data_IF_202364077259
#
_entry.id   IF_202364077259
#
_cell.length_a   1.000
_cell.length_b   1.000
_cell.length_c   1.000
_cell.angle_alpha   90.00
_cell.angle_beta   90.00
_cell.angle_gamma   90.00
#
_symmetry.space_group_name_H-M   'P 1'
#
loop_
_entity.id
_entity.type
_entity.pdbx_description
1 polymer ?
#
# COMPACT_ATOMS: atom_id res chain seq x y z
N UNK A 1 14.11 -26.62 -4.40
CA UNK A 1 12.94 -26.95 -3.62
C UNK A 1 13.18 -27.37 -2.50
N UNK A 2 13.43 -26.44 -1.56
CA UNK A 2 14.01 -26.79 0.16
C UNK A 2 12.01 -27.12 0.90
N UNK A 3 11.81 -27.78 0.88
CA UNK A 3 11.07 -28.50 2.21
C UNK A 3 11.21 -28.26 3.41
N UNK A 4 11.09 -27.44 4.56
CA UNK A 4 11.03 -27.44 5.44
C UNK A 4 9.75 -27.82 6.56
N UNK A 5 9.64 -28.97 6.28
CA UNK A 5 8.37 -29.95 7.06
C UNK A 5 9.48 -30.25 8.12
N UNK A 6 9.87 -29.19 9.15
CA UNK A 6 10.17 -29.89 10.54
C UNK A 6 8.96 -30.67 11.42
N UNK A 7 9.11 -31.66 11.48
CA UNK A 7 7.72 -32.49 12.39
C UNK A 7 8.69 -32.08 13.73
N UNK A 8 8.06 -31.11 14.42
CA UNK A 8 7.93 -31.41 15.88
C UNK A 8 6.42 -30.60 16.24
N UNK A 9 5.68 -30.90 17.05
CA UNK A 9 4.33 -30.54 17.68
C UNK A 9 4.28 -28.94 17.50
N UNK A 10 4.00 -28.24 16.49
CA UNK A 10 4.25 -26.82 16.70
C UNK A 10 3.16 -26.15 14.84
N UNK A 11 2.84 -25.55 15.06
CA UNK A 11 2.38 -24.78 13.56
C UNK A 11 3.61 -24.44 13.27
N UNK A 12 4.19 -24.50 12.33
CA UNK A 12 5.42 -23.23 11.84
C UNK A 12 4.48 -22.91 10.39
N UNK A 13 4.32 -21.40 11.02
CA UNK A 13 3.81 -20.81 9.86
C UNK A 13 5.43 -20.60 8.94
N UNK A 14 4.81 -21.20 7.71
CA UNK A 14 5.12 -20.41 6.37
C UNK A 14 5.55 -19.18 6.06
N UNK A 15 6.94 -18.86 6.61
CA UNK A 15 7.33 -17.60 6.62
C UNK A 15 7.92 -17.29 4.60
N UNK A 16 7.39 -16.27 4.00
CA UNK A 16 7.81 -15.96 2.95
C UNK A 16 8.76 -15.06 2.72
N UNK A 17 9.53 -15.49 1.78
CA UNK A 17 11.12 -14.36 1.97
C UNK A 17 10.76 -13.07 0.78
N UNK A 18 10.41 -12.33 0.83
CA UNK A 18 9.93 -10.96 0.03
C UNK A 18 10.88 -10.09 0.02
N UNK A 19 12.59 -10.60 0.40
CA UNK A 19 13.45 -9.50 0.35
C UNK A 19 14.59 -10.01 -1.04
N UNK A 20 14.74 -8.99 -2.15
CA UNK A 20 15.56 -9.81 -3.10
C UNK A 20 16.74 -8.63 -3.02
N UNK A 21 17.90 -9.35 -3.21
CA UNK A 21 18.77 -7.96 -3.03
C UNK A 21 19.32 -7.63 -4.49
N UNK A 22 19.58 -6.18 -4.49
CA UNK A 22 20.04 -5.61 -5.45
C UNK A 22 21.39 -5.25 -5.90
N UNK A 23 21.93 -5.51 -6.85
CA UNK A 23 22.78 -4.72 -7.52
C UNK A 23 22.95 -3.37 -7.95
N UNK A 24 23.99 -2.64 -6.87
CA UNK A 24 23.96 -1.64 -6.98
C UNK A 24 25.27 -1.32 -7.95
N UNK A 25 24.60 -0.33 -9.20
CA UNK A 25 26.08 -0.51 -9.86
C UNK A 25 27.20 1.00 -9.79
N UNK A 26 28.20 0.43 -10.17
CA UNK A 26 29.14 1.27 -9.86
C UNK A 26 29.41 2.26 -10.75
N UNK A 27 28.63 3.86 -10.22
CA UNK A 27 29.03 4.86 -11.17
C UNK A 27 28.51 6.36 -10.49
N UNK A 28 29.23 7.49 -11.35
CA UNK A 28 29.02 8.77 -11.01
C UNK A 28 27.70 9.23 -11.45
N UNK A 29 26.89 9.85 -10.63
CA UNK A 29 25.42 10.64 -10.81
C UNK A 29 25.86 12.08 -10.75
N UNK A 30 25.24 13.09 -11.87
CA UNK A 30 25.17 14.29 -11.69
C UNK A 30 24.40 15.08 -11.18
N UNK A 31 24.58 15.78 -10.15
CA UNK A 31 23.10 16.18 -9.99
C UNK A 31 23.19 18.05 -9.47
N UNK A 32 22.12 18.41 -9.22
CA UNK A 32 21.98 20.25 -8.98
C UNK A 32 21.24 19.97 -7.72
N UNK A 33 22.14 20.71 -7.13
CA UNK A 33 21.20 21.46 -5.66
C UNK A 33 20.47 22.27 -5.67
N UNK A 34 19.38 22.84 -5.19
CA UNK A 34 18.75 23.90 -5.02
C UNK A 34 17.76 24.36 -3.75
N UNK A 35 17.89 25.51 -2.83
CA UNK A 35 17.35 25.70 -1.63
C UNK A 35 15.55 25.41 -2.09
N UNK A 36 15.41 24.43 -0.63
CA UNK A 36 14.12 24.03 -0.88
C UNK A 36 12.56 25.13 -0.12
N UNK A 37 11.99 25.28 -1.40
CA UNK A 37 10.63 25.93 -1.50
C UNK A 37 9.49 24.71 -1.70
N UNK A 38 8.53 24.52 -0.99
CA UNK A 38 7.60 24.02 -1.66
C UNK A 38 6.96 23.96 -2.77
N UNK A 39 7.11 25.15 -3.13
CA UNK A 39 6.07 25.81 -4.50
C UNK A 39 6.91 25.24 -5.56
N UNK A 40 8.09 25.73 -5.32
CA UNK A 40 9.28 25.41 -6.34
C UNK A 40 9.39 23.76 -6.71
N UNK A 41 9.37 22.78 -5.46
CA UNK A 41 9.14 21.44 -6.16
C UNK A 41 8.16 21.04 -6.62
N UNK A 42 6.70 21.50 -6.27
CA UNK A 42 6.09 20.97 -7.06
C UNK A 42 5.51 21.20 -8.02
N UNK A 43 5.96 22.23 -8.89
CA UNK A 43 6.28 23.14 -10.29
C UNK A 43 7.21 22.28 -10.96
N UNK A 44 8.25 22.13 -9.89
CA UNK A 44 9.22 20.67 -11.15
C UNK A 44 8.66 19.99 -11.46
N UNK A 45 8.25 18.78 -10.13
CA UNK A 45 7.67 18.06 -9.84
C UNK A 45 6.66 17.81 -11.28
N UNK A 46 5.90 18.68 -11.40
CA UNK A 46 4.58 18.76 -12.67
C UNK A 46 5.34 18.84 -13.61
N UNK A 47 6.37 20.11 -14.10
CA UNK A 47 6.85 20.37 -15.38
C UNK A 47 8.18 18.96 -15.72
N UNK A 48 8.32 18.50 -14.91
CA UNK A 48 9.48 17.50 -15.32
C UNK A 48 9.55 15.86 -14.89
N UNK A 49 8.29 15.19 -14.60
CA UNK A 49 7.58 14.28 -13.71
C UNK A 49 8.72 12.65 -14.72
N UNK A 50 8.73 12.75 -15.77
CA UNK A 50 9.00 11.90 -16.10
C UNK A 50 10.85 11.58 -16.92
N UNK A 51 11.25 13.00 -16.77
CA UNK A 51 13.03 12.96 -16.73
C UNK A 51 13.73 13.26 -15.67
N UNK A 52 13.08 13.62 -14.59
CA UNK A 52 13.79 14.13 -13.09
C UNK A 52 13.14 13.43 -11.74
N UNK A 53 14.31 13.13 -10.99
CA UNK A 53 14.07 12.67 -9.62
C UNK A 53 14.21 13.77 -8.83
N UNK A 54 13.34 13.97 -7.83
CA UNK A 54 13.71 15.22 -6.89
C UNK A 54 13.27 14.69 -5.39
N UNK A 55 14.82 14.73 -4.96
CA UNK A 55 14.45 14.58 -3.61
C UNK A 55 14.67 15.82 -2.66
N UNK A 56 13.98 15.57 -1.38
CA UNK A 56 14.48 16.86 -0.49
C UNK A 56 15.54 15.85 0.81
N UNK A 57 16.41 16.72 0.78
CA UNK A 57 17.60 16.60 1.74
C UNK A 57 18.05 17.92 2.66
N UNK A 58 17.31 17.86 3.88
CA UNK A 58 17.41 18.89 4.76
C UNK A 58 16.45 20.14 4.43
N UNK A 59 17.20 21.19 4.17
CA UNK A 59 16.73 22.80 3.70
C UNK A 59 16.95 22.90 2.11
N UNK A 60 17.42 21.49 1.59
CA UNK A 60 17.68 21.32 -0.11
C UNK A 60 16.47 20.53 -1.05
N UNK A 61 17.05 20.98 -2.16
CA UNK A 61 16.22 19.65 -3.54
C UNK A 61 17.71 19.14 -4.26
N UNK A 62 17.99 18.30 -4.38
CA UNK A 62 18.32 17.53 -5.24
C UNK A 62 17.58 16.87 -6.32
N UNK A 63 18.52 17.63 -7.22
CA UNK A 63 17.64 16.80 -8.52
C UNK A 63 18.38 16.66 -9.48
N UNK A 64 17.66 15.11 -9.63
CA UNK A 64 18.44 14.18 -10.85
C UNK A 64 17.93 14.18 -11.93
N UNK A 65 18.53 14.20 -13.27
CA UNK A 65 18.35 14.23 -14.61
C UNK A 65 18.85 13.02 -15.60
N UNK A 66 17.88 12.49 -16.51
CA UNK A 66 17.51 11.53 -17.27
C UNK A 66 18.53 12.17 -18.63
N UNK A 67 17.93 13.26 -18.57
CA UNK A 67 18.31 14.13 -20.21
C UNK A 67 19.07 14.98 -19.98
N UNK A 68 20.28 15.30 -19.23
CA UNK A 68 21.30 15.96 -18.56
C UNK A 68 20.37 17.73 -18.49
N UNK A 69 19.31 17.48 -18.35
CA UNK A 69 18.95 19.20 -17.83
C UNK A 69 18.64 19.55 -16.37
N UNK A 70 18.99 20.56 -16.58
CA UNK A 70 19.44 21.39 -14.93
C UNK A 70 18.32 22.49 -14.79
N UNK A 71 18.39 22.91 -13.57
CA UNK A 71 18.19 24.42 -13.44
C UNK A 71 18.95 25.09 -13.42
N UNK A 72 19.16 26.32 -14.09
CA UNK A 72 20.08 27.52 -14.45
C UNK A 72 20.45 27.65 -13.26
N UNK A 73 19.67 27.80 -11.63
CA UNK A 73 19.89 28.12 -10.44
C UNK A 73 20.84 27.46 -9.69
N UNK A 74 20.57 26.21 -9.98
CA UNK A 74 21.34 25.21 -8.91
C UNK A 74 23.32 24.87 -9.13
N UNK A 75 23.49 24.45 -8.35
CA UNK A 75 24.82 24.11 -7.98
C UNK A 75 25.41 22.95 -8.36
N UNK A 76 26.11 22.25 -9.36
CA UNK A 76 26.56 21.52 -10.09
C UNK A 76 26.99 20.44 -8.96
N UNK A 77 26.65 18.98 -8.86
CA UNK A 77 27.44 18.61 -8.09
C UNK A 77 27.63 16.70 -8.56
N UNK A 78 28.45 16.65 -8.20
CA UNK A 78 28.60 14.75 -8.37
C UNK A 78 28.33 14.01 -7.05
N UNK A 79 28.24 12.58 -7.09
CA UNK A 79 28.77 11.76 -6.44
C UNK A 79 28.44 10.40 -6.72
N UNK A 80 28.73 9.43 -5.80
CA UNK A 80 29.05 7.64 -6.27
C UNK A 80 27.48 7.20 -5.63
N UNK A 81 27.02 6.51 -6.66
CA UNK A 81 25.53 6.06 -6.24
C UNK A 81 25.98 5.07 -5.12
N UNK A 82 27.23 4.02 -5.15
CA UNK A 82 27.07 3.04 -3.99
C UNK A 82 27.46 3.29 -2.57
N UNK A 83 27.73 4.70 -2.47
CA UNK A 83 28.23 5.18 -1.14
C UNK A 83 26.74 6.14 -0.78
N UNK A 84 25.96 6.58 -1.58
CA UNK A 84 24.70 6.50 -1.27
C UNK A 84 23.43 6.11 -1.66
N UNK A 85 22.87 4.99 -0.88
CA UNK A 85 22.14 4.07 -1.13
C UNK A 85 20.48 4.96 -1.35
N UNK A 86 20.50 5.49 -0.27
CA UNK A 86 18.79 6.52 -0.33
C UNK A 86 18.62 6.86 -1.85
N UNK A 87 20.03 7.46 -2.47
CA UNK A 87 19.51 7.76 -3.74
C UNK A 87 19.37 6.68 -5.04
N UNK A 88 19.98 5.87 -4.37
CA UNK A 88 20.01 4.54 -5.25
C UNK A 88 18.45 4.05 -5.36
N UNK A 89 17.53 3.98 -4.04
CA UNK A 89 16.59 3.49 -3.77
C UNK A 89 15.26 4.76 -4.34
N UNK A 90 15.73 5.54 -4.35
CA UNK A 90 14.95 7.04 -4.87
C UNK A 90 14.72 6.36 -6.42
N UNK A 91 15.88 5.96 -7.01
CA UNK A 91 15.66 5.84 -8.51
C UNK A 91 15.11 4.96 -8.86
N UNK A 92 15.34 3.74 -8.15
CA UNK A 92 15.01 2.35 -8.21
C UNK A 92 13.16 2.76 -8.15
N UNK A 93 12.76 2.97 -6.95
CA UNK A 93 11.66 3.75 -7.14
C UNK A 93 10.80 4.50 -7.97
N UNK A 94 11.62 5.30 -8.47
CA UNK A 94 11.07 5.93 -9.91
C UNK A 94 11.31 5.23 -10.95
N UNK A 95 12.09 4.69 -11.33
CA UNK A 95 11.84 3.37 -12.28
C UNK A 95 10.89 2.75 -12.59
N UNK A 96 10.46 2.39 -11.45
CA UNK A 96 9.54 1.21 -11.05
C UNK A 96 8.44 1.82 -11.55
N UNK A 97 7.91 3.33 -10.75
CA UNK A 97 7.01 3.81 -10.82
C UNK A 97 6.34 4.28 -12.54
N UNK A 98 7.38 4.71 -12.85
CA UNK A 98 7.56 5.26 -14.56
C UNK A 98 6.91 3.85 -15.42
N UNK A 99 8.22 2.89 -15.12
CA UNK A 99 7.10 2.10 -15.89
C UNK A 99 6.06 1.45 -15.86
N UNK A 100 5.39 1.16 -14.34
CA UNK A 100 3.72 0.71 -14.36
C UNK A 100 2.96 1.86 -14.85
N UNK A 101 3.11 2.91 -14.79
CA UNK A 101 2.46 3.80 -15.36
C UNK A 101 2.27 3.93 -16.85
N UNK A 102 3.77 3.69 -17.67
CA UNK A 102 3.80 3.71 -19.00
C UNK A 102 2.62 2.03 -19.04
N UNK A 103 2.10 1.27 -18.46
CA UNK A 103 1.62 0.55 -18.68
C UNK A 103 0.04 0.51 -18.11
N UNK A 104 -0.48 2.33 -17.83
CA UNK A 104 -1.76 2.23 -17.38
C UNK A 104 -2.33 1.93 -16.11
N UNK A 105 -1.21 1.13 -15.38
CA UNK A 105 -1.40 0.93 -13.91
C UNK A 105 -0.86 2.47 -13.14
N UNK A 106 -2.21 2.52 -12.71
CA UNK A 106 -1.98 3.82 -11.59
C UNK A 106 -1.71 3.45 -10.39
N UNK A 107 -0.32 3.56 -9.70
CA UNK A 107 -0.32 3.54 -8.80
C UNK A 107 -1.30 3.72 -7.74
N UNK A 108 -1.42 3.18 -6.69
CA UNK A 108 -2.22 3.52 -5.52
C UNK A 108 -1.72 3.71 -4.03
N UNK A 109 -0.69 3.86 -4.04
CA UNK A 109 0.52 3.87 -3.04
C UNK A 109 1.58 4.47 -3.49
N UNK A 110 2.94 5.23 -3.11
CA UNK A 110 4.40 5.81 -3.28
C UNK A 110 5.06 5.16 -2.57
N UNK A 111 4.75 4.86 -1.23
CA UNK A 111 5.66 4.60 0.07
C UNK A 111 4.99 3.58 1.18
N UNK A 112 5.62 2.73 0.90
CA UNK A 112 5.65 1.76 -0.41
C UNK A 112 4.61 2.05 -1.70
N UNK A 113 5.48 1.34 -2.91
CA UNK A 113 4.63 1.70 -4.02
C UNK A 113 3.53 0.63 -4.12
N UNK A 114 2.16 0.64 -4.42
CA UNK A 114 1.20 -0.18 -4.70
C UNK A 114 0.51 0.08 -5.73
N UNK A 115 0.72 -1.20 -6.07
CA UNK A 115 0.12 -0.88 -7.54
C UNK A 115 -1.05 -2.21 -7.30
N UNK A 116 -2.39 -2.03 -8.16
CA UNK A 116 -3.42 -2.97 -8.34
C UNK A 116 -3.10 -3.78 -9.39
N UNK A 117 -3.56 -4.90 -9.34
CA UNK A 117 -3.74 -5.34 -10.74
C UNK A 117 -4.73 -5.37 -11.64
N UNK A 118 -4.57 -5.07 -13.00
CA UNK A 118 -6.16 -4.68 -13.62
C UNK A 118 -6.41 -5.97 -14.33
N UNK A 119 -5.43 -7.17 -14.15
CA UNK A 119 -6.06 -8.24 -14.81
C UNK A 119 -7.12 -9.14 -14.32
N UNK A 120 -8.28 -9.28 -14.85
CA UNK A 120 -9.84 -10.28 -14.60
C UNK A 120 -9.31 -11.29 -13.67
N UNK A 121 -8.08 -12.46 -14.02
CA UNK A 121 -8.28 -13.34 -13.22
C UNK A 121 -7.77 -13.03 -11.98
N UNK A 122 -7.29 -11.77 -11.66
CA UNK A 122 -6.59 -11.21 -10.31
C UNK A 122 -7.66 -10.53 -9.30
N UNK A 123 -9.08 -10.53 -9.77
CA UNK A 123 -10.45 -10.16 -9.58
C UNK A 123 -10.94 -11.49 -8.68
N UNK A 124 -10.90 -11.47 -7.52
CA UNK A 124 -11.61 -12.74 -6.70
C UNK A 124 -13.17 -12.84 -7.01
N UNK A 125 -13.63 -11.60 -6.86
CA UNK A 125 -15.14 -11.93 -6.84
C UNK A 125 -15.88 -11.96 -8.43
N UNK A 126 -15.03 -11.93 -9.00
CA UNK A 126 -15.48 -12.19 -10.65
C UNK A 126 -15.93 -13.67 -10.88
N UNK A 127 -15.02 -14.67 -9.93
CA UNK A 127 -15.97 -16.13 -9.78
C UNK A 127 -16.84 -16.40 -8.92
N UNK A 128 -17.26 -15.10 -8.18
CA UNK A 128 -18.53 -15.30 -7.14
C UNK A 128 -19.63 -14.24 -7.57
N UNK A 129 -19.53 -13.47 -7.75
CA UNK A 129 -20.41 -12.44 -8.52
C UNK A 129 -20.51 -12.02 -9.96
N UNK A 130 -19.61 -12.31 -10.88
CA UNK A 130 -19.51 -11.99 -11.82
C UNK A 130 -18.31 -11.09 -12.15
N UNK A 131 -18.03 -11.04 -13.61
CA UNK A 131 -16.79 -9.70 -13.87
C UNK A 131 -17.62 -8.28 -14.26
N UNK A 132 -19.32 -8.37 -14.20
CA UNK A 132 -19.87 -6.90 -14.64
C UNK A 132 -20.27 -6.16 -13.13
N UNK A 133 -19.55 -6.77 -12.09
CA UNK A 133 -19.86 -6.75 -10.28
C UNK A 133 -19.72 -5.62 -10.36
N UNK A 134 -20.27 -4.53 -9.97
CA UNK A 134 -19.24 -3.10 -9.88
C UNK A 134 -18.01 -3.06 -8.57
N UNK A 135 -18.46 -3.83 -8.21
CA UNK A 135 -17.27 -3.93 -6.30
C UNK A 135 -16.46 -5.09 -6.93
N UNK A 136 -14.98 -5.04 -6.39
CA UNK A 136 -13.91 -5.64 -7.23
C UNK A 136 -12.73 -6.06 -5.99
N UNK A 137 -12.27 -7.41 -5.57
CA UNK A 137 -11.43 -7.55 -4.77
C UNK A 137 -9.99 -7.95 -5.61
N UNK A 138 -9.44 -7.13 -5.64
CA UNK A 138 -8.17 -7.33 -6.87
C UNK A 138 -6.58 -7.63 -5.84
N UNK A 139 -5.46 -8.62 -6.73
CA UNK A 139 -4.44 -8.27 -6.27
C UNK A 139 -3.68 -7.57 -6.22
N UNK A 140 -3.15 -6.87 -4.95
CA UNK A 140 -2.15 -5.83 -4.60
C UNK A 140 -0.96 -5.83 -4.91
N UNK A 141 0.06 -5.51 -5.33
CA UNK A 141 1.41 -5.53 -5.07
C UNK A 141 1.99 -4.32 -4.40
N UNK A 142 2.41 -4.76 -3.30
CA UNK A 142 4.08 -3.38 -2.15
C UNK A 142 5.03 -3.67 -2.81
N UNK A 143 6.01 -2.76 -2.82
CA UNK A 143 7.38 -2.86 -3.56
C UNK A 143 7.54 -1.52 -3.00
N UNK A 144 8.60 -2.04 -2.04
CA UNK A 144 9.92 -0.99 -1.42
C UNK A 144 11.18 -1.15 -1.54
N UNK A 145 12.15 -0.40 -1.08
CA UNK A 145 13.32 -0.51 -1.16
C UNK A 145 13.96 -0.70 0.51
N UNK A 146 14.64 -1.38 1.01
CA UNK A 146 14.88 -1.58 2.75
C UNK A 146 16.75 -1.97 2.11
N UNK A 147 17.26 -1.61 2.77
CA UNK A 147 18.76 -2.09 3.95
C UNK A 147 18.23 -3.52 4.70
N UNK A 148 18.34 -4.76 4.14
CA UNK A 148 18.28 -6.01 4.70
C UNK A 148 19.70 -6.41 4.94
N UNK A 149 20.03 -6.34 6.20
CA UNK A 149 21.47 -6.94 7.05
C UNK A 149 22.63 -6.35 6.15
N UNK A 150 22.54 -5.41 6.00
CA UNK A 150 23.50 -4.45 5.13
C UNK A 150 23.38 -4.33 3.63
N UNK A 151 22.55 -5.39 3.02
CA UNK A 151 22.41 -5.03 1.86
C UNK A 151 21.59 -4.41 1.41
N UNK A 152 21.72 -3.65 0.34
CA UNK A 152 20.10 -3.04 -0.64
C UNK A 152 19.14 -4.14 -0.86
N UNK A 153 17.87 -3.83 -0.78
CA UNK A 153 17.04 -4.78 -1.12
C UNK A 153 15.63 -4.62 -1.70
N UNK A 154 15.24 -4.80 -2.91
CA UNK A 154 13.89 -4.76 -3.14
C UNK A 154 12.63 -5.92 -1.98
N UNK A 155 11.80 -5.15 -1.79
CA UNK A 155 11.24 -6.22 -0.83
C UNK A 155 9.47 -6.13 -1.54
N UNK A 156 9.11 -7.01 -1.85
CA UNK A 156 7.94 -7.39 -2.42
C UNK A 156 6.84 -8.14 -2.02
N UNK A 157 5.68 -7.47 -1.66
CA UNK A 157 4.51 -8.14 -0.64
C UNK A 157 3.52 -8.36 -1.93
N UNK A 158 2.34 -9.24 -1.77
CA UNK A 158 0.99 -9.38 -2.44
C UNK A 158 0.14 -9.98 -1.08
N UNK A 159 -0.91 -8.56 -1.84
CA UNK A 159 -2.07 -8.81 -0.31
C UNK A 159 -3.38 -8.67 -1.48
N UNK A 160 -4.54 -8.12 -1.21
CA UNK A 160 -5.83 -7.81 -1.99
C UNK A 160 -6.14 -6.25 -1.55
N UNK A 161 -7.15 -6.23 -2.78
CA UNK A 161 -7.55 -4.33 -2.14
C UNK A 161 -8.68 -4.16 -3.10
N UNK A 162 -9.89 -3.86 -2.28
CA UNK A 162 -11.25 -3.40 -2.80
C UNK A 162 -10.91 -2.53 -3.72
N UNK A 163 -11.55 -2.84 -4.55
CA UNK A 163 -12.03 -1.29 -5.40
C UNK A 163 -13.55 -0.89 -5.92
N UNK A 164 -14.23 0.22 -5.80
CA UNK A 164 -15.61 0.20 -6.25
C UNK A 164 -15.22 1.20 -7.64
N UNK A 165 -15.46 0.30 -8.36
CA UNK A 165 -15.67 0.47 -9.85
C UNK A 165 -16.27 1.59 -10.44
N UNK A 166 -17.54 1.72 -10.07
CA UNK A 166 -18.22 2.65 -10.89
C UNK A 166 -18.72 3.75 -9.61
N UNK A 167 -18.91 5.11 -10.12
CA UNK A 167 -19.22 5.90 -9.75
C UNK A 167 -20.32 6.24 -8.53
N UNK A 168 -20.48 7.23 -7.56
CA UNK A 168 -21.66 7.13 -6.72
C UNK A 168 -23.10 7.51 -7.45
N UNK A 169 -23.53 8.29 -9.15
CA UNK A 169 -24.20 7.77 -9.91
C UNK A 169 -25.13 6.79 -10.27
N UNK A 170 -23.41 5.48 -10.88
CA UNK A 170 -24.63 4.38 -10.53
C UNK A 170 -25.13 3.57 -9.83
N UNK A 171 -24.54 3.96 -8.45
CA UNK A 171 -25.12 3.48 -7.20
C UNK A 171 -26.78 3.86 -7.01
N UNK A 172 -26.98 5.27 -6.94
CA UNK A 172 -28.09 6.10 -6.92
C UNK A 172 -29.07 5.36 -8.00
N UNK A 173 -28.52 5.43 -9.37
CA UNK A 173 -29.25 4.93 -10.33
C UNK A 173 -30.25 3.21 -9.83
N UNK A 174 -29.03 2.58 -9.29
CA UNK A 174 -29.51 1.09 -9.00
C UNK A 174 -30.49 0.87 -7.94
N UNK A 175 -31.19 2.02 -7.42
CA UNK A 175 -31.62 1.71 -5.81
C UNK A 175 -30.54 2.24 -4.69
N UNK A 176 -29.53 2.48 -4.83
CA UNK A 176 -28.90 1.71 -3.54
C UNK A 176 -28.64 2.99 -3.11
N UNK A 177 -28.95 3.43 -1.42
CA UNK A 177 -28.74 4.00 -0.91
C UNK A 177 -27.24 4.99 -0.66
N UNK A 178 -26.68 6.00 -1.31
CA UNK A 178 -25.46 6.04 -0.64
C UNK A 178 -25.05 7.33 0.38
N UNK A 179 -26.39 7.72 1.03
CA UNK A 179 -26.56 8.57 2.18
C UNK A 179 -25.87 7.53 3.27
N UNK A 180 -25.35 8.29 4.41
CA UNK A 180 -24.52 7.88 5.46
C UNK A 180 -23.12 7.04 4.89
N UNK A 181 -22.48 7.10 3.87
CA UNK A 181 -21.45 6.48 3.46
C UNK A 181 -20.39 7.59 2.96
N UNK A 182 -18.93 6.92 3.54
CA UNK A 182 -17.93 7.82 3.40
C UNK A 182 -17.88 7.93 1.18
N UNK A 183 -17.30 8.90 1.16
CA UNK A 183 -17.10 8.96 -0.36
C UNK A 183 -15.46 9.73 -0.85
N UNK A 184 -15.06 8.75 -1.91
CA UNK A 184 -13.60 9.76 -2.52
C UNK A 184 -13.79 9.95 -3.78
N UNK A 185 -13.00 10.90 -3.78
CA UNK A 185 -12.82 11.54 -5.00
C UNK A 185 -11.32 10.85 -5.86
N UNK A 186 -10.99 11.11 -7.10
CA UNK A 186 -10.36 10.89 -8.19
C UNK A 186 -9.29 12.55 -8.39
N UNK A 187 -8.04 12.49 -7.94
CA UNK A 187 -7.42 13.18 -7.89
C UNK A 187 -6.66 13.27 -9.79
N UNK A 188 -5.93 13.94 -10.13
CA UNK A 188 -4.99 14.15 -11.35
C UNK A 188 -4.59 13.33 -11.92
N UNK A 189 -3.93 12.70 -10.65
CA UNK A 189 -2.87 11.80 -10.21
C UNK A 189 -3.69 10.02 -10.73
N UNK A 190 -5.12 10.28 -10.56
CA UNK A 190 -5.75 8.81 -10.67
C UNK A 190 -5.82 8.23 -9.05
N UNK A 191 -5.11 8.60 -8.09
CA UNK A 191 -5.26 8.46 -6.60
C UNK A 191 -6.66 9.04 -6.26
N UNK A 192 -7.53 8.39 -5.32
CA UNK A 192 -8.71 8.27 -4.90
C UNK A 192 -7.93 8.87 -3.24
N UNK A 193 -9.00 10.20 -3.09
CA UNK A 193 -8.11 10.78 -1.61
C UNK A 193 -10.03 10.72 -1.36
N UNK A 194 -10.12 10.37 0.05
CA UNK A 194 -11.29 10.66 0.89
C UNK A 194 -11.89 11.95 1.07
N UNK A 195 -13.05 12.26 0.47
CA UNK A 195 -13.87 13.69 0.55
C UNK A 195 -14.64 13.66 1.76
N UNK A 196 -15.39 12.91 2.05
CA UNK A 196 -16.41 13.62 3.39
C UNK A 196 -17.31 12.14 3.57
N UNK A 197 -18.28 12.26 4.02
CA UNK A 197 -19.15 11.64 4.61
C UNK A 197 -20.56 12.22 4.05
N UNK A 198 -21.19 11.43 3.20
CA UNK A 198 -22.29 12.00 2.52
C UNK A 198 -23.81 12.36 3.47
N UNK A 199 -23.92 13.29 3.83
CA UNK A 199 -24.82 13.79 4.57
C UNK A 199 -26.98 13.79 3.88
N UNK A 200 -26.82 14.14 2.88
CA UNK A 200 -27.60 14.10 1.56
C UNK A 200 -27.59 14.19 -0.05
N UNK A 201 -28.56 13.88 -0.46
CA UNK A 201 -28.84 13.72 -2.06
C UNK A 201 -29.69 14.30 -2.60
N UNK A 202 -29.39 15.23 -3.63
CA UNK A 202 -30.19 16.43 -4.33
C UNK A 202 -30.43 15.99 -5.69
N UNK A 203 -31.92 15.76 -5.69
CA UNK A 203 -32.41 15.37 -7.02
C UNK A 203 -31.43 14.24 -7.84
N UNK A 204 -31.20 13.19 -6.74
CA UNK A 204 -30.40 12.40 -7.21
C UNK A 204 -28.69 12.48 -8.12
N UNK A 205 -28.57 13.67 -8.16
CA UNK A 205 -27.33 13.67 -8.66
C UNK A 205 -26.15 14.92 -8.28
N UNK A 206 -26.47 15.65 -7.18
CA UNK A 206 -25.90 16.63 -6.23
C UNK A 206 -25.57 15.83 -4.74
N UNK A 207 -24.30 15.44 -4.02
CA UNK A 207 -24.60 15.25 -2.67
C UNK A 207 -23.80 16.21 -2.14
N UNK A 208 -24.32 16.51 -0.69
CA UNK A 208 -23.83 17.20 0.05
C UNK A 208 -22.72 15.94 1.34
N UNK A 209 -21.92 16.83 1.43
CA UNK A 209 -20.86 15.62 1.86
C UNK A 209 -20.41 16.55 2.82
N UNK A 210 -20.32 16.15 4.10
CA UNK A 210 -19.56 16.52 5.48
C UNK A 210 -18.04 16.06 5.44
N UNK A 211 -17.23 17.32 5.20
CA UNK A 211 -15.58 16.79 4.97
C UNK A 211 -15.41 16.29 6.47
N UNK A 212 -14.10 15.94 6.95
CA UNK A 212 -13.17 15.36 8.00
C UNK A 212 -12.89 16.64 9.29
N UNK A 213 -13.32 17.72 8.49
CA UNK A 213 -12.73 19.41 9.03
C UNK A 213 -14.19 19.42 9.22
N UNK A 214 -15.68 19.19 9.40
CA UNK A 214 -16.79 19.42 9.14
C UNK A 214 -17.15 20.79 8.24
N UNK A 215 -16.70 20.69 7.34
CA UNK A 215 -16.88 21.90 6.22
C UNK A 215 -18.16 20.61 5.01
N UNK A 216 -19.20 21.67 4.67
CA UNK A 216 -19.89 20.83 4.02
C UNK A 216 -19.66 21.41 2.83
N UNK A 217 -19.93 20.27 1.41
CA UNK A 217 -19.41 20.74 0.15
C UNK A 217 -19.95 19.98 -0.48
N UNK A 218 -20.17 20.32 -1.82
CA UNK A 218 -21.35 19.95 -2.95
C UNK A 218 -20.34 19.24 -3.85
N UNK A 219 -20.53 17.88 -4.43
CA UNK A 219 -19.96 16.79 -5.20
C UNK A 219 -21.25 16.51 -6.47
N UNK A 220 -20.72 16.75 -7.44
CA UNK A 220 -21.55 15.76 -8.35
C UNK A 220 -21.39 14.23 -8.29
N UNK A 221 -22.54 13.53 -8.25
CA UNK A 221 -22.06 12.11 -8.15
C UNK A 221 -21.43 11.35 -9.25
N UNK A 222 -21.20 11.39 -10.14
CA UNK A 222 -20.27 11.06 -11.31
C UNK A 222 -19.52 11.16 -11.35
N UNK A 223 -19.22 12.14 -10.39
CA UNK A 223 -17.38 12.52 -9.90
C UNK A 223 -16.49 11.65 -8.66
N UNK A 224 -17.54 11.33 -7.88
CA UNK A 224 -17.31 10.62 -6.15
C UNK A 224 -17.88 9.07 -6.92
N UNK A 225 -16.77 8.30 -5.84
CA UNK A 225 -16.89 7.17 -5.62
C UNK A 225 -17.21 6.58 -3.95
N UNK A 226 -18.11 5.63 -3.84
CA UNK A 226 -17.98 4.76 -2.39
C UNK A 226 -16.82 4.53 -1.78
N UNK A 227 -16.27 4.86 -0.85
CA UNK A 227 -14.87 4.10 -0.30
C UNK A 227 -14.82 2.62 0.12
N UNK A 228 -14.19 2.30 -0.73
CA UNK A 228 -13.91 0.42 -0.88
C UNK A 228 -13.50 0.06 0.43
N UNK A 229 -14.50 0.83 1.76
CA UNK A 229 -14.66 0.00 2.98
C UNK A 229 -14.91 -1.37 2.90
N UNK A 230 -14.86 -2.20 4.49
CA UNK A 230 -15.57 -3.27 4.13
C UNK A 230 -17.32 -3.14 4.06
N UNK A 231 -17.24 -2.13 5.20
CA UNK A 231 -18.99 -1.87 5.01
C UNK A 231 -20.07 -2.06 4.11
N UNK A 232 -19.56 -1.10 3.10
CA UNK A 232 -19.86 -0.65 1.73
C UNK A 232 -20.37 -1.97 1.11
N UNK A 233 -18.94 -2.93 1.28
CA UNK A 233 -19.05 -4.05 0.07
C UNK A 233 -20.24 -5.20 0.84
N UNK A 234 -20.25 -5.13 2.27
CA UNK A 234 -21.05 -5.78 2.81
C UNK A 234 -22.46 -5.86 2.58
N UNK A 235 -22.62 -3.79 2.65
CA UNK A 235 -24.22 -3.55 2.73
C UNK A 235 -24.50 -3.25 1.23
N UNK A 236 -23.70 -3.44 0.35
CA UNK A 236 -24.15 -3.62 -1.05
C UNK A 236 -24.16 -5.05 -1.42
N UNK A 237 -23.43 -5.68 -0.96
CA UNK A 237 -24.14 -7.42 -1.11
C UNK A 237 -25.10 -7.73 -0.76
N UNK A 238 -25.54 -7.18 0.41
CA UNK A 238 -27.02 -7.12 1.05
C UNK A 238 -27.84 -6.78 0.13
N UNK A 239 -27.64 -5.67 0.18
CA UNK A 239 -29.00 -5.09 -1.39
C UNK A 239 -29.16 -5.85 -2.61
N UNK A 240 -28.35 -6.46 -3.27
CA UNK A 240 -28.45 -7.44 -4.50
C UNK A 240 -28.29 -8.45 -3.93
N UNK A 241 -28.39 -9.59 -3.03
CA UNK A 241 -28.18 -10.13 -2.88
C UNK A 241 -29.31 -10.43 -1.68
N UNK A 242 -29.87 -9.89 -1.02
CA UNK A 242 -30.31 -10.34 0.47
C UNK A 242 -29.92 -11.18 1.11
N UNK A 243 -30.32 -12.59 1.43
CA UNK A 243 -30.55 -13.45 2.46
C UNK A 243 -29.23 -14.36 2.12
N UNK A 244 -29.26 -13.82 1.16
CA UNK A 244 -27.53 -15.24 0.09
C UNK A 244 -26.00 -14.59 0.80
N UNK A 245 -26.44 -12.67 1.67
CA UNK A 245 -24.95 -12.37 1.70
C UNK A 245 -24.05 -13.05 2.52
N UNK A 246 -24.38 -13.69 3.64
CA UNK A 246 -23.62 -14.29 4.65
C UNK A 246 -22.46 -15.76 4.06
N UNK A 247 -23.63 -15.99 3.11
CA UNK A 247 -22.85 -17.25 1.96
C UNK A 247 -21.80 -16.69 0.83
N UNK A 248 -22.18 -15.44 0.41
CA UNK A 248 -21.53 -15.18 -0.47
C UNK A 248 -20.31 -14.16 0.56
N UNK A 249 -20.51 -13.66 1.15
CA UNK A 249 -19.16 -13.25 2.16
C UNK A 249 -17.96 -14.54 2.88
N UNK A 250 -18.63 -15.39 2.76
CA UNK A 250 -17.69 -16.57 3.77
C UNK A 250 -17.06 -16.90 2.16
N UNK A 251 -17.81 -16.98 1.30
CA UNK A 251 -16.84 -17.43 0.01
C UNK A 251 -15.77 -16.15 -0.44
N UNK A 252 -15.94 -15.12 -0.15
CA UNK A 252 -15.00 -14.00 -0.08
C UNK A 252 -14.05 -14.40 0.81
N UNK A 253 -13.98 -14.67 2.48
CA UNK A 253 -13.27 -14.96 3.27
C UNK A 253 -12.22 -15.97 2.74
N UNK A 254 -12.77 -17.06 2.37
CA UNK A 254 -12.11 -18.48 1.98
C UNK A 254 -11.23 -17.93 0.71
N UNK A 255 -11.56 -17.25 -0.29
CA UNK A 255 -10.58 -16.92 -1.42
C UNK A 255 -9.97 -15.80 -0.99
N UNK A 256 -10.32 -15.23 -0.24
CA UNK A 256 -9.11 -14.03 0.25
C UNK A 256 -8.03 -14.98 1.20
N UNK A 257 -8.35 -15.51 1.75
CA UNK A 257 -7.30 -16.58 2.52
C UNK A 257 -6.62 -17.50 1.97
N UNK A 258 -7.40 -17.83 0.71
CA UNK A 258 -6.25 -18.87 -0.47
C UNK A 258 -5.44 -18.09 -0.56
N UNK A 259 -6.16 -17.11 -0.90
CA UNK A 259 -4.68 -15.67 -2.12
C UNK A 259 -3.64 -15.59 -1.11
N UNK A 260 -4.18 -14.91 0.37
CA UNK A 260 -2.85 -15.09 0.77
C UNK A 260 -2.19 -15.46 1.94
N UNK A 261 -2.62 -17.13 1.24
CA UNK A 261 -2.32 -18.53 1.44
C UNK A 261 -0.69 -18.24 1.60
N UNK A 262 0.70 -18.66 2.33
CA UNK A 262 1.84 -18.69 1.90
C UNK A 262 2.53 -19.28 0.91
N UNK A 263 1.60 -20.30 0.51
CA UNK A 263 2.40 -20.53 -1.17
C UNK A 263 1.79 -19.98 -1.95
N UNK A 264 0.87 -20.10 -2.04
CA UNK A 264 -0.21 -18.54 -3.55
C UNK A 264 0.75 -17.24 -3.42
N UNK A 265 0.94 -17.06 -2.14
CA UNK A 265 1.48 -15.47 -2.11
C UNK A 265 2.75 -15.31 -2.14
N UNK A 266 3.73 -16.52 -2.19
CA UNK A 266 5.24 -16.62 -2.49
C UNK A 266 4.88 -16.78 -3.96
N UNK A 267 4.23 -17.68 -4.74
CA UNK A 267 3.99 -17.66 -6.08
C UNK A 267 4.21 -16.39 -6.86
N UNK A 268 3.19 -15.71 -6.08
CA UNK A 268 2.76 -14.52 -7.01
C UNK A 268 4.00 -13.09 -6.51
N UNK A 269 4.92 -13.40 -5.52
CA UNK A 269 5.75 -12.32 -5.45
C UNK A 269 7.31 -12.97 -6.08
N UNK A 270 7.25 -14.46 -6.58
CA UNK A 270 8.12 -14.73 -7.53
C UNK A 270 8.08 -14.29 -8.95
N UNK A 271 6.45 -14.49 -9.16
CA UNK A 271 6.07 -13.93 -10.80
C UNK A 271 6.63 -12.33 -11.27
N UNK A 272 5.97 -11.87 -9.56
CA UNK A 272 6.43 -10.06 -10.13
C UNK A 272 7.84 -9.82 -10.07
N UNK A 273 8.80 -10.82 -9.37
CA UNK A 273 10.40 -10.76 -8.92
C UNK A 273 10.70 -10.74 -10.63
N UNK A 274 10.12 -12.11 -10.69
CA UNK A 274 10.54 -12.27 -12.34
C UNK A 274 10.50 -11.77 -13.68
N UNK A 275 8.99 -11.12 -13.46
CA UNK A 275 8.52 -9.69 -14.56
C UNK A 275 9.05 -8.49 -14.17
N UNK A 276 9.53 -8.34 -12.78
CA UNK A 276 10.85 -7.28 -13.21
C UNK A 276 12.11 -7.61 -13.54
N UNK A 277 12.02 -8.56 -13.48
CA UNK A 277 13.78 -9.08 -13.46
C UNK A 277 14.04 -9.32 -15.53
N UNK A 278 12.80 -9.78 -15.92
CA UNK A 278 12.11 -9.86 -17.84
C UNK A 278 12.47 -8.52 -17.87
N UNK A 279 12.11 -7.41 -17.38
CA UNK A 279 11.42 -6.61 -18.17
C UNK A 279 12.77 -5.33 -17.97
N UNK A 280 13.05 -4.38 -18.82
CA UNK A 280 14.09 -3.54 -18.88
C UNK A 280 13.69 -2.36 -17.94
N UNK A 281 13.43 -2.44 -16.79
CA UNK A 281 13.10 -1.31 -16.15
C UNK A 281 14.49 -0.48 -15.73
N UNK A 282 14.87 0.73 -15.65
CA UNK A 282 15.87 1.37 -15.75
C UNK A 282 15.75 2.55 -14.90
N UNK A 283 17.29 2.78 -14.41
CA UNK A 283 17.46 3.74 -13.50
C UNK A 283 17.76 5.17 -14.29
N UNK A 284 17.53 6.14 -13.78
CA UNK A 284 17.66 7.21 -14.81
C UNK A 284 18.30 7.68 -15.66
N UNK A 285 19.95 6.94 -15.69
CA UNK A 285 20.80 7.41 -16.53
C UNK A 285 20.53 5.95 -17.74
N UNK A 286 19.50 5.26 -17.91
CA UNK A 286 19.17 3.79 -18.67
C UNK A 286 19.80 2.43 -17.77
N UNK A 287 20.40 2.69 -16.78
CA UNK A 287 21.00 1.57 -16.29
C UNK A 287 20.39 0.76 -15.55
N UNK A 288 19.77 -0.38 -15.97
CA UNK A 288 19.07 -1.77 -15.28
C UNK A 288 19.15 -1.88 -14.34
N UNK A 289 17.68 -1.79 -13.69
CA UNK A 289 17.66 -2.83 -12.32
C UNK A 289 18.26 -3.79 -11.92
N UNK A 290 18.96 -4.42 -12.13
CA UNK A 290 19.57 -6.03 -11.79
C UNK A 290 19.09 -6.40 -9.93
N UNK A 291 18.06 -7.60 -9.85
CA UNK A 291 17.74 -8.25 -8.86
C UNK A 291 18.54 -9.42 -9.02
N UNK A 292 19.82 -9.57 -7.89
CA UNK A 292 20.55 -10.78 -7.38
C UNK A 292 19.48 -12.02 -7.10
N UNK A 293 19.71 -12.77 -6.67
CA UNK A 293 19.47 -14.00 -5.69
C UNK A 293 19.39 -14.30 -4.96
N UNK A 294 18.83 -14.66 -4.14
CA UNK A 294 19.45 -14.40 -2.46
C UNK A 294 19.99 -15.75 -1.71
N UNK A 295 21.64 -15.32 -2.17
CA UNK A 295 22.32 -16.79 -1.86
C UNK A 295 22.83 -16.46 -0.14
N UNK A 296 22.50 -15.71 0.79
CA UNK A 296 22.81 -15.77 2.14
C UNK A 296 21.63 -15.36 3.32
N UNK A 297 21.13 -14.76 2.43
CA UNK A 297 19.97 -13.86 3.48
C UNK A 297 19.03 -15.27 4.37
N UNK A 298 18.86 -16.10 3.13
CA UNK A 298 18.11 -17.73 3.71
C UNK A 298 18.86 -18.26 4.98
N UNK A 299 20.28 -18.27 5.17
CA UNK A 299 21.19 -18.90 5.73
C UNK A 299 20.88 -17.94 7.30
N UNK A 300 20.92 -17.20 7.36
CA UNK A 300 21.13 -16.47 8.88
C UNK A 300 19.25 -16.42 9.23
N UNK A 301 18.41 -17.01 8.71
CA UNK A 301 17.05 -16.78 8.92
C UNK A 301 16.98 -17.79 10.00
N UNK A 302 16.31 -17.28 11.39
CA UNK A 302 16.30 -17.94 12.98
C UNK A 302 15.17 -18.09 12.88
N UNK A 303 14.99 -19.21 13.15
CA UNK A 303 13.55 -19.73 13.20
C UNK A 303 12.77 -19.05 14.56
N UNK A 304 12.00 -18.01 14.45
CA UNK A 304 10.81 -17.68 15.82
C UNK A 304 9.91 -18.56 16.05
N UNK A 305 10.22 -18.89 17.68
CA UNK A 305 8.78 -19.48 17.33
C UNK A 305 7.64 -18.97 18.36
N UNK A 306 6.68 -19.06 17.63
CA UNK A 306 5.35 -18.61 17.49
C UNK A 306 4.65 -17.62 19.52
N UNK A 307 4.59 -16.90 18.96
CA UNK A 307 4.15 -15.97 20.46
C UNK A 307 3.25 -16.44 20.96
N UNK A 308 3.24 -16.74 21.92
CA UNK A 308 2.33 -16.89 23.55
C UNK A 308 1.74 -15.57 24.23
N UNK A 309 0.44 -14.95 23.57
CA UNK A 309 0.11 -14.43 24.68
C UNK A 309 -0.07 -14.42 25.52
N UNK A 310 0.47 -13.70 27.10
CA UNK A 310 -0.07 -14.26 28.33
C UNK A 310 -1.15 -13.00 28.39
N UNK A 311 -2.10 -13.92 29.53
CA UNK A 311 -3.35 -12.96 29.80
C UNK A 311 -3.73 -12.71 31.57
N UNK A 312 -4.67 -13.02 31.66
CA UNK A 312 -5.16 -12.73 33.31
C UNK A 312 -4.46 -13.96 34.14
N UNK A 313 -4.13 -14.68 34.89
CA UNK A 313 -3.98 -15.15 35.71
C UNK A 313 -3.25 -16.44 34.89
N UNK A 314 -2.20 -15.78 34.12
CA UNK A 314 -0.80 -16.62 33.26
C UNK A 314 -1.45 -17.08 32.53
N UNK A 315 -2.35 -17.02 31.90
CA UNK A 315 -3.94 -17.84 31.42
C UNK A 315 -3.24 -17.48 29.94
N UNK A 316 -2.38 -18.67 29.05
CA UNK A 316 -1.90 -18.49 27.82
C UNK A 316 -2.94 -19.01 26.43
N UNK A 317 -2.78 -17.88 25.52
CA UNK A 317 -3.35 -17.95 23.47
C UNK A 317 -2.58 -17.84 23.26
N UNK A 318 -2.85 -18.16 21.77
CA UNK A 318 -1.89 -18.16 20.73
C UNK A 318 -3.01 -17.04 19.49
N UNK A 319 -3.93 -16.53 20.21
CA UNK A 319 -4.61 -15.68 19.74
C UNK A 319 -5.14 -14.88 20.54
N UNK A 320 -4.92 -13.01 20.34
CA UNK A 320 -5.25 -12.11 21.10
C UNK A 320 -6.76 -12.07 21.49
N UNK A 321 -7.72 -12.38 20.81
CA UNK A 321 -9.03 -11.95 20.81
C UNK A 321 -9.35 -13.08 21.89
N UNK A 322 -9.59 -14.22 21.48
CA UNK A 322 -9.60 -15.90 22.46
C UNK A 322 -9.05 -15.31 23.32
N UNK A 323 -7.52 -15.33 23.99
CA UNK A 323 -6.98 -15.24 25.41
C UNK A 323 -7.86 -13.84 25.78
N UNK A 324 -8.02 -12.80 25.39
CA UNK A 324 -8.97 -11.86 25.85
C UNK A 324 -10.58 -12.26 26.23
N UNK A 325 -11.25 -12.85 25.30
CA UNK A 325 -12.80 -13.55 25.89
C UNK A 325 -12.44 -14.76 26.77
N UNK A 326 -11.24 -15.26 26.89
CA UNK A 326 -11.33 -16.81 27.77
C UNK A 326 -10.86 -16.56 29.01
N UNK A 327 -9.69 -15.65 28.71
CA UNK A 327 -9.02 -14.89 29.81
C UNK A 327 -8.99 -13.72 30.98
N UNK A 328 -9.70 -12.39 29.43
CA UNK A 328 -9.70 -11.21 30.29
C UNK A 328 -7.89 -10.85 30.36
N UNK A 329 -8.00 -9.48 30.56
CA UNK A 329 -6.95 -8.77 30.20
C UNK A 329 -5.54 -9.42 31.60
N UNK A 330 -4.26 -8.95 30.97
CA UNK A 330 -3.12 -9.57 32.03
C UNK A 330 -3.89 -9.47 33.08
N UNK A 331 -3.82 -7.88 33.43
CA UNK A 331 -4.47 -7.24 35.11
C UNK A 331 -5.82 -6.62 35.01
N UNK A 332 -6.70 -7.31 35.24
CA UNK A 332 -8.18 -6.69 35.69
C UNK A 332 -8.27 -6.06 36.85
N UNK A 333 -7.03 -5.60 38.25
CA UNK A 333 -6.88 -4.88 39.21
C UNK A 333 -6.16 -3.25 38.72
N UNK A 334 -5.62 -3.15 37.59
CA UNK A 334 -4.52 -1.81 37.31
C UNK A 334 -5.50 -1.04 37.04
N UNK A 335 -6.16 -1.53 35.86
CA UNK A 335 -7.67 -0.21 35.42
C UNK A 335 -8.80 0.46 36.15
N UNK A 336 -8.04 1.35 37.04
CA UNK A 336 -9.30 1.79 37.73
C UNK A 336 -10.15 3.07 36.95
N UNK A 337 -9.61 3.11 36.14
CA UNK A 337 -10.41 4.36 34.93
C UNK A 337 -10.66 3.58 33.64
N UNK A 338 -11.69 4.34 33.17
CA UNK A 338 -12.65 3.89 31.84
C UNK A 338 -11.57 4.71 30.82
N UNK A 339 -10.82 5.48 31.10
CA UNK A 339 -10.26 6.25 29.87
C UNK A 339 -8.42 5.88 30.31
N UNK A 340 -7.87 5.20 29.44
CA UNK A 340 -6.34 5.11 29.64
C UNK A 340 -6.06 6.14 29.22
N UNK A 341 -4.55 6.47 29.73
CA UNK A 341 -3.80 7.65 29.31
C UNK A 341 -3.01 6.64 28.20
N UNK A 342 -2.68 6.87 27.16
CA UNK A 342 -2.44 6.51 25.79
C UNK A 342 -0.79 7.51 25.78
N UNK A 343 0.47 6.71 25.75
CA UNK A 343 1.67 7.42 25.26
C UNK A 343 2.08 6.62 23.78
N UNK A 344 2.44 7.75 23.07
CA UNK A 344 2.51 7.62 21.32
C UNK A 344 4.11 7.76 21.26
N UNK A 345 5.07 6.79 21.50
CA UNK A 345 6.41 7.30 21.04
C UNK A 345 6.74 7.15 19.64
N UNK A 346 6.85 8.04 18.89
CA UNK A 346 6.97 7.95 17.57
C UNK A 346 8.04 8.99 17.36
N UNK A 347 8.78 8.97 15.81
CA UNK A 347 10.01 9.21 15.62
C UNK A 347 9.64 11.00 15.02
N UNK A 348 9.70 12.09 15.26
CA UNK A 348 9.68 14.12 15.31
C UNK A 348 8.83 13.48 13.83
N UNK A 349 9.46 12.90 12.60
CA UNK A 349 8.74 13.32 11.04
C UNK A 349 7.65 12.25 11.41
N UNK A 350 7.40 11.25 12.08
CA UNK A 350 5.87 10.43 11.61
C UNK A 350 4.72 11.47 12.64
N UNK A 351 5.69 12.13 13.68
CA UNK A 351 4.31 12.84 14.40
C UNK A 351 3.09 13.14 13.69
N UNK A 352 2.95 13.51 12.82
CA UNK A 352 1.60 14.12 11.99
C UNK A 352 0.81 12.89 11.61
N UNK A 353 1.36 12.01 11.47
CA UNK A 353 0.34 10.40 11.35
C UNK A 353 -0.08 9.92 12.29
N UNK A 354 0.40 10.47 13.58
CA UNK A 354 0.30 10.11 14.96
C UNK A 354 -1.03 10.32 15.23
N UNK A 355 -0.58 12.20 15.34
CA UNK A 355 -1.67 12.53 15.31
C UNK A 355 -2.95 12.92 14.80
N UNK A 356 -3.13 11.84 13.66
CA UNK A 356 -4.15 11.21 12.92
C UNK A 356 -4.95 10.27 13.46
N UNK A 357 -3.95 9.58 13.95
CA UNK A 357 -4.57 8.04 14.43
C UNK A 357 -5.27 8.63 15.70
N UNK A 358 -4.71 9.47 16.66
CA UNK A 358 -5.25 9.79 18.14
C UNK A 358 -6.57 10.48 18.10
N UNK A 359 -6.70 11.46 16.99
CA UNK A 359 -8.04 12.02 16.97
C UNK A 359 -8.86 11.44 16.01
#
# INVERSE_FOLDING_TARGET
MLDFSLTQKGWVLPIVLNAFPLKVPDMELKFVQIPYDKTTLDSLRSSHKMTHVFRRQGDSIQIFSSDGTFPKSGTPQTLQLKDNLGIFFSLVKDGLLKHFAGLGRTPCGFNPIEVVSAQAKDNLLASILGEAYPLKICAKYSIDTRTVQGQPCLIIDCSTRRVVKENCLFFLKTGFNVIGRYVVTEQADGFRKLLGFVESCHEGRTLSVIRLDGQAVHAEAKDVYLEASRANFDDYILYTHGTKKDSIVERIRQSVSIFNGGKNKKDRIDALKKYIQATNISLLDGTRIEIEEPSDIQKDCVQMQKPVFVFNDNGEADWTEKGLTQNGPYTKRTFDRNDPSICVICAQHDRGRVEQIVR
#
